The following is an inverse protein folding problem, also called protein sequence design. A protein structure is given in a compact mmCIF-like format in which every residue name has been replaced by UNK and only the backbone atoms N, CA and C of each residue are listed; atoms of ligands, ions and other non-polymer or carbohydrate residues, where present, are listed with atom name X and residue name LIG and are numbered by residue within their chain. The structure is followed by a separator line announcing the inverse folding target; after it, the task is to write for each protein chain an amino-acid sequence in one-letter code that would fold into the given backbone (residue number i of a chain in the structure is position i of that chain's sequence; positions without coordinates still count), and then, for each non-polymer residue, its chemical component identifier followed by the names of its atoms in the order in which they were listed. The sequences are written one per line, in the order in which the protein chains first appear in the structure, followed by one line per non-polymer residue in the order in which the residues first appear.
data_IF_537535590532
#
_entry.id   IF_537535590532
#
_cell.length_a   1.000
_cell.length_b   1.000
_cell.length_c   1.000
_cell.angle_alpha   90.00
_cell.angle_beta   90.00
_cell.angle_gamma   90.00
#
_symmetry.space_group_name_H-M   'P 1'
#
loop_
_entity.id
_entity.type
_entity.pdbx_description
1 polymer ?
#
# COMPACT_ATOMS: atom_id res chain seq x y z
N UNK A 1 27.05 -24.17 -44.02
CA UNK A 1 26.72 -22.70 -44.17
C UNK A 1 24.78 -23.18 -43.72
N UNK A 2 24.17 -23.54 -44.01
CA UNK A 2 23.04 -23.18 -43.60
C UNK A 2 22.86 -23.33 -42.15
N UNK A 3 22.85 -24.80 -41.50
CA UNK A 3 22.56 -24.55 -39.85
C UNK A 3 23.00 -23.70 -39.24
N UNK A 4 24.12 -22.62 -39.26
CA UNK A 4 24.62 -21.82 -38.94
C UNK A 4 23.54 -20.05 -38.98
N UNK A 5 23.20 -20.19 -40.50
CA UNK A 5 22.25 -19.08 -40.20
C UNK A 5 20.75 -19.14 -39.96
N UNK A 6 20.64 -20.44 -39.55
CA UNK A 6 18.89 -20.67 -38.94
C UNK A 6 19.30 -20.44 -37.40
N UNK A 7 20.28 -21.18 -36.36
CA UNK A 7 20.88 -20.75 -35.67
C UNK A 7 20.57 -19.20 -34.96
N UNK A 8 21.13 -18.49 -35.89
CA UNK A 8 21.44 -16.46 -35.95
C UNK A 8 19.98 -16.45 -35.85
N UNK A 9 19.10 -16.60 -36.69
CA UNK A 9 17.82 -16.13 -37.00
C UNK A 9 17.08 -16.61 -35.91
N UNK A 10 16.97 -17.88 -35.28
CA UNK A 10 16.40 -18.34 -33.84
C UNK A 10 16.99 -17.62 -32.58
N UNK A 11 18.14 -17.21 -32.30
CA UNK A 11 18.57 -16.60 -31.56
C UNK A 11 18.43 -15.27 -31.39
N UNK A 12 18.58 -14.23 -32.77
CA UNK A 12 18.18 -12.67 -32.84
C UNK A 12 16.32 -12.63 -32.56
N UNK A 13 15.42 -13.81 -32.91
CA UNK A 13 14.45 -13.93 -32.85
C UNK A 13 14.08 -14.05 -31.07
N UNK A 14 14.76 -15.07 -30.43
CA UNK A 14 14.23 -15.27 -28.99
C UNK A 14 14.94 -13.21 -27.89
N UNK A 15 16.13 -13.12 -28.94
CA UNK A 15 16.35 -11.78 -28.26
C UNK A 15 15.60 -10.46 -28.44
N UNK A 16 14.42 -10.51 -29.66
CA UNK A 16 13.87 -9.58 -29.57
C UNK A 16 12.24 -10.04 -28.93
N UNK A 17 12.20 -11.15 -28.76
CA UNK A 17 10.98 -11.85 -27.66
C UNK A 17 11.22 -10.75 -26.11
N UNK A 18 12.19 -11.32 -25.66
CA UNK A 18 12.57 -10.95 -24.59
C UNK A 18 12.48 -9.66 -24.22
N UNK A 19 13.53 -8.54 -24.96
CA UNK A 19 13.14 -7.22 -24.88
C UNK A 19 11.94 -6.58 -25.23
N UNK A 20 10.82 -7.08 -26.07
CA UNK A 20 9.66 -6.87 -25.83
C UNK A 20 8.52 -7.18 -24.36
N UNK A 21 9.06 -7.66 -23.91
CA UNK A 21 8.12 -8.09 -22.11
C UNK A 21 8.15 -6.25 -21.87
N UNK A 22 7.80 -5.34 -22.39
CA UNK A 22 7.28 -4.39 -21.11
C UNK A 22 6.32 -4.76 -20.81
N UNK A 23 6.09 -4.38 -19.18
CA UNK A 23 5.28 -4.88 -18.22
C UNK A 23 3.84 -3.80 -19.01
N UNK A 24 2.73 -4.81 -19.16
CA UNK A 24 1.06 -4.13 -19.94
C UNK A 24 0.67 -3.16 -18.13
N UNK A 25 1.03 -2.27 -18.05
CA UNK A 25 0.73 -1.13 -16.75
C UNK A 25 -0.54 -1.00 -17.54
N UNK A 26 -1.96 -1.44 -16.79
CA UNK A 26 -2.89 -1.49 -17.64
C UNK A 26 -3.83 -0.38 -17.26
N UNK A 27 -3.92 -0.15 -15.97
CA UNK A 27 -4.74 1.00 -15.48
C UNK A 27 -4.18 1.30 -13.95
N UNK A 28 -4.47 2.69 -13.79
CA UNK A 28 -4.11 3.04 -12.43
C UNK A 28 -4.91 2.43 -11.33
N UNK A 29 -4.00 1.57 -10.52
CA UNK A 29 -4.36 1.21 -8.95
C UNK A 29 -4.42 1.93 -8.11
N UNK A 30 -5.20 2.17 -7.10
CA UNK A 30 -4.74 2.98 -5.84
C UNK A 30 -3.78 2.06 -4.71
N UNK A 31 -2.71 2.12 -4.79
CA UNK A 31 -1.44 2.02 -3.86
C UNK A 31 -1.82 2.46 -2.41
N UNK A 32 -2.53 3.41 -1.87
CA UNK A 32 -2.41 3.91 -0.69
C UNK A 32 -3.65 5.16 -0.30
N UNK A 33 -3.93 5.06 0.38
CA UNK A 33 -4.57 6.21 1.03
C UNK A 33 -4.23 7.08 2.44
N UNK A 34 -4.32 8.11 2.07
CA UNK A 34 -4.29 8.58 3.92
C UNK A 34 -5.89 9.65 4.46
N UNK A 35 -6.87 9.26 4.69
CA UNK A 35 -6.88 8.68 5.98
C UNK A 35 -6.78 6.94 4.97
N UNK A 36 -6.29 5.90 5.54
CA UNK A 36 -6.22 4.56 5.12
C UNK A 36 -8.16 4.07 5.26
N UNK A 37 -8.14 2.56 4.09
CA UNK A 37 -9.27 2.30 4.11
C UNK A 37 -9.52 1.39 5.80
N UNK A 38 -10.47 1.53 6.36
CA UNK A 38 -10.70 1.27 7.54
C UNK A 38 -10.31 2.03 8.93
N UNK A 39 -9.64 3.13 8.63
CA UNK A 39 -8.93 3.34 9.65
C UNK A 39 -9.91 4.94 10.33
N UNK A 40 -9.62 4.16 12.12
CA UNK A 40 -10.28 4.51 13.10
C UNK A 40 -9.33 6.23 13.65
N UNK A 41 -9.68 7.46 13.40
CA UNK A 41 -9.16 8.36 13.15
C UNK A 41 -9.25 9.01 14.89
N UNK A 42 -8.21 9.59 15.84
CA UNK A 42 -8.99 10.51 17.18
C UNK A 42 -9.30 11.44 17.06
N UNK A 43 -9.26 12.59 15.79
CA UNK A 43 -9.12 13.44 14.92
C UNK A 43 -9.41 13.30 13.85
N UNK A 44 -10.28 14.61 13.49
CA UNK A 44 -10.93 15.03 12.05
C UNK A 44 -9.52 15.14 10.81
N UNK A 45 -9.20 14.21 9.67
CA UNK A 45 -7.84 14.51 9.29
C UNK A 45 -8.66 15.77 8.32
N UNK A 46 -7.59 16.70 7.30
CA UNK A 46 -7.37 18.25 6.86
C UNK A 46 -7.94 18.05 5.68
N UNK A 47 -7.32 16.78 5.00
CA UNK A 47 -7.41 16.39 3.79
C UNK A 47 -7.28 15.06 3.51
N UNK A 48 -8.13 14.12 2.40
CA UNK A 48 -7.79 13.60 1.86
C UNK A 48 -6.94 13.30 0.68
N UNK A 49 -6.00 11.73 0.79
CA UNK A 49 -5.08 11.82 -0.27
C UNK A 49 -4.92 10.26 -0.23
N UNK A 50 -5.25 10.60 -1.70
CA UNK A 50 -5.23 9.04 -2.85
C UNK A 50 -3.93 9.23 -3.51
N UNK A 51 -3.12 7.77 -3.74
CA UNK A 51 -1.84 7.32 -4.08
C UNK A 51 -1.74 6.35 -5.10
N UNK A 52 -1.92 6.91 -6.45
CA UNK A 52 -1.57 5.85 -7.74
C UNK A 52 -0.14 4.94 -7.98
N UNK A 53 -0.33 3.72 -8.53
CA UNK A 53 1.06 3.17 -9.27
C UNK A 53 1.54 3.41 -10.12
N UNK A 54 0.49 4.67 -11.03
CA UNK A 54 0.72 5.19 -12.07
C UNK A 54 0.63 6.84 -12.00
N UNK A 55 0.68 8.11 -12.92
CA UNK A 55 0.29 9.03 -13.05
C UNK A 55 -1.30 8.93 -13.51
N UNK A 56 -1.94 9.87 -12.55
CA UNK A 56 -3.19 10.10 -12.91
C UNK A 56 -3.89 11.50 -13.76
N UNK A 57 -4.52 11.61 -14.26
CA UNK A 57 -5.23 13.08 -14.58
C UNK A 57 -6.81 13.28 -13.39
N UNK A 58 -6.63 14.54 -12.73
CA UNK A 58 -7.93 14.61 -11.86
C UNK A 58 -9.00 14.71 -12.83
N UNK A 59 -10.06 14.41 -12.50
CA UNK A 59 -11.29 14.51 -13.34
C UNK A 59 -12.24 15.81 -12.63
N UNK A 60 -12.96 16.25 -12.85
CA UNK A 60 -13.82 17.09 -12.64
C UNK A 60 -14.51 16.43 -11.21
N UNK A 61 -14.37 17.09 -9.97
CA UNK A 61 -14.28 16.74 -8.89
C UNK A 61 -14.04 14.95 -8.50
N UNK A 62 -12.48 15.20 -8.64
CA UNK A 62 -11.63 13.91 -8.89
C UNK A 62 -12.04 12.47 -7.27
N UNK A 63 -12.08 13.61 -6.08
CA UNK A 63 -12.41 12.74 -4.57
C UNK A 63 -13.79 13.41 -4.33
N UNK A 64 -14.75 13.15 -3.77
CA UNK A 64 -16.00 13.49 -3.28
C UNK A 64 -15.91 12.90 -1.62
N UNK A 65 -16.00 12.75 -0.80
CA UNK A 65 -16.39 12.50 0.71
C UNK A 65 -17.51 12.59 1.07
N UNK A 66 -18.38 12.25 1.84
CA UNK A 66 -19.93 11.53 2.52
C UNK A 66 -19.81 11.60 3.86
N UNK A 67 -20.81 12.35 4.95
CA UNK A 67 -21.07 11.64 5.87
C UNK A 67 -22.12 10.40 5.41
N UNK A 68 -22.31 9.63 6.87
CA UNK A 68 -22.79 8.64 7.02
C UNK A 68 -24.56 8.86 6.95
N UNK A 69 -24.98 10.12 6.63
CA UNK A 69 -26.10 11.00 6.10
C UNK A 69 -26.20 11.35 4.94
N UNK A 70 -25.10 11.17 3.89
CA UNK A 70 -25.21 11.07 2.71
C UNK A 70 -24.92 12.58 2.29
N UNK A 71 -24.46 13.89 3.20
CA UNK A 71 -23.70 14.93 2.96
C UNK A 71 -22.65 15.18 2.25
N UNK A 72 -22.06 15.32 1.36
CA UNK A 72 -21.04 15.59 1.32
C UNK A 72 -20.39 17.05 2.01
N UNK A 73 -18.95 16.56 2.32
CA UNK A 73 -18.42 17.05 3.37
C UNK A 73 -16.81 17.64 3.13
N UNK A 74 -16.29 17.24 1.88
CA UNK A 74 -15.12 17.77 1.28
C UNK A 74 -15.68 19.13 0.81
N UNK A 75 -14.37 20.01 0.60
CA UNK A 75 -14.12 21.09 0.22
C UNK A 75 -14.33 21.62 -1.61
N UNK A 76 -14.99 20.56 -2.23
CA UNK A 76 -15.00 20.99 -3.52
C UNK A 76 -13.20 21.54 -4.36
N UNK A 77 -12.22 21.18 -3.68
CA UNK A 77 -11.06 21.93 -4.41
C UNK A 77 -10.09 20.37 -4.64
N UNK A 78 -11.15 19.26 -4.82
CA UNK A 78 -10.05 18.03 -5.37
C UNK A 78 -9.65 18.04 -6.79
N UNK A 79 -7.89 17.89 -6.42
CA UNK A 79 -6.85 17.87 -7.41
C UNK A 79 -5.47 17.05 -7.59
N UNK A 80 -4.72 16.82 -8.65
CA UNK A 80 -3.50 16.50 -8.32
C UNK A 80 -2.63 17.25 -7.87
N UNK A 81 -1.40 16.57 -6.72
CA UNK A 81 -0.38 16.73 -6.28
C UNK A 81 0.55 17.75 -7.07
N UNK A 82 0.97 19.12 -6.88
CA UNK A 82 1.47 20.17 -8.03
C UNK A 82 2.96 19.11 -7.63
N UNK A 83 3.12 18.52 -6.90
CA UNK A 83 4.72 17.93 -6.57
C UNK A 83 5.22 16.32 -7.07
N UNK A 84 4.02 15.90 -7.39
CA UNK A 84 3.61 14.08 -7.71
C UNK A 84 2.08 13.74 -8.47
N UNK A 85 2.58 13.71 -9.65
CA UNK A 85 1.42 13.25 -10.62
C UNK A 85 0.78 12.08 -10.45
N UNK A 86 1.15 11.35 -9.41
CA UNK A 86 0.36 10.05 -8.76
C UNK A 86 -0.50 10.49 -7.21
N UNK A 87 -0.62 10.90 -7.36
CA UNK A 87 -1.22 11.86 -5.88
C UNK A 87 -2.62 12.62 -6.56
N UNK A 88 -3.63 12.45 -5.83
CA UNK A 88 -4.76 12.94 -6.00
C UNK A 88 -5.57 13.72 -4.45
N UNK A 89 -5.36 15.01 -4.05
CA UNK A 89 -6.16 15.37 -2.88
C UNK A 89 -7.39 16.24 -2.86
N UNK A 90 -7.81 16.19 -1.39
CA UNK A 90 -9.41 16.83 -2.00
C UNK A 90 -9.38 17.42 0.08
N UNK A 91 -9.79 18.87 0.02
CA UNK A 91 -9.59 19.09 1.07
C UNK A 91 -10.97 18.83 2.03
N UNK A 92 -10.64 18.57 3.43
CA UNK A 92 -11.82 18.38 4.03
C UNK A 92 -12.59 19.27 4.58
N UNK A 93 -13.96 19.55 4.96
CA UNK A 93 -14.20 20.76 5.82
C UNK A 93 -13.85 20.59 7.18
N UNK A 94 -13.54 22.01 7.65
CA UNK A 94 -13.23 21.95 9.34
C UNK A 94 -14.25 21.29 10.41
N UNK A 95 -13.98 21.10 11.34
CA UNK A 95 -15.05 20.24 12.61
C UNK A 95 -15.75 19.14 12.00
N UNK A 96 -15.14 18.37 11.23
CA UNK A 96 -16.39 17.05 10.99
C UNK A 96 -16.32 15.95 12.17
N UNK A 97 -17.64 15.60 12.31
CA UNK A 97 -18.40 15.07 13.73
C UNK A 97 -17.76 13.55 13.67
N UNK A 98 -17.85 13.25 14.54
CA UNK A 98 -17.81 12.05 14.79
C UNK A 98 -18.82 10.94 14.04
N UNK A 99 -18.20 10.08 13.60
CA UNK A 99 -18.91 9.09 12.56
C UNK A 99 -18.11 8.11 11.49
N UNK A 100 -19.11 7.82 10.66
CA UNK A 100 -18.24 7.46 9.81
C UNK A 100 -18.27 7.91 8.26
N UNK A 101 -17.09 7.77 7.06
CA UNK A 101 -17.15 9.29 6.31
C UNK A 101 -16.96 7.79 4.85
N UNK A 102 -17.62 7.94 3.96
CA UNK A 102 -17.39 7.36 2.84
C UNK A 102 -16.43 8.43 2.02
N UNK A 103 -15.38 7.94 1.30
CA UNK A 103 -14.16 8.53 -0.01
C UNK A 103 -14.60 7.96 -1.42
N UNK A 104 -15.12 8.62 -2.28
CA UNK A 104 -15.12 8.09 -3.98
C UNK A 104 -14.15 8.94 -4.52
N UNK A 105 -14.03 8.61 -5.37
CA UNK A 105 -12.84 9.07 -6.46
C UNK A 105 -13.03 8.32 -7.99
N UNK A 106 -12.63 9.50 -9.03
CA UNK A 106 -13.00 9.30 -10.51
C UNK A 106 -11.52 9.93 -10.68
N UNK A 107 -11.18 8.97 -11.50
CA UNK A 107 -9.62 9.44 -12.03
C UNK A 107 -9.26 9.10 -13.21
N UNK A 108 -8.32 9.64 -14.29
CA UNK A 108 -8.41 8.96 -15.14
C UNK A 108 -6.87 8.45 -15.79
N UNK A 109 -6.69 7.30 -16.25
CA UNK A 109 -5.04 6.81 -15.67
C UNK A 109 -4.52 6.99 -17.18
N UNK A 110 -3.23 6.91 -17.20
CA UNK A 110 -2.21 7.59 -18.17
C UNK A 110 -2.32 6.75 -19.70
N UNK A 111 -3.13 5.52 -19.79
CA UNK A 111 -3.65 4.65 -20.96
C UNK A 111 -5.04 5.30 -21.10
N UNK A 112 -5.76 6.30 -20.51
CA UNK A 112 -6.90 7.31 -20.94
C UNK A 112 -7.97 6.92 -20.47
N UNK A 113 -8.02 5.38 -20.05
CA UNK A 113 -9.38 4.73 -19.07
C UNK A 113 -9.75 5.94 -18.13
N UNK A 114 -11.12 5.52 -17.45
CA UNK A 114 -11.55 6.16 -16.42
C UNK A 114 -11.54 5.44 -15.45
N UNK A 115 -10.76 5.59 -14.03
CA UNK A 115 -10.59 4.74 -12.85
C UNK A 115 -11.49 5.07 -11.25
N UNK A 116 -12.23 4.65 -11.12
CA UNK A 116 -12.84 4.98 -10.19
C UNK A 116 -13.41 3.15 -8.54
N UNK A 117 -13.54 4.53 -7.38
CA UNK A 117 -13.37 3.36 -6.25
C UNK A 117 -14.04 4.29 -5.08
N UNK A 118 -14.38 3.30 -4.26
CA UNK A 118 -14.52 4.20 -3.04
C UNK A 118 -14.08 3.16 -1.74
N UNK A 119 -13.88 3.98 -0.49
CA UNK A 119 -13.45 3.18 0.78
C UNK A 119 -14.04 4.29 1.38
N UNK A 120 -14.54 3.45 2.95
CA UNK A 120 -14.38 4.23 4.36
C UNK A 120 -13.39 4.37 5.30
N UNK A 121 -13.40 5.64 6.24
CA UNK A 121 -12.56 5.51 7.37
C UNK A 121 -14.05 6.12 8.60
N UNK A 122 -13.63 6.27 9.67
CA UNK A 122 -14.19 6.38 11.16
C UNK A 122 -13.66 8.06 11.85
N UNK A 123 -14.43 8.61 12.24
CA UNK A 123 -14.20 9.84 13.21
C UNK A 123 -14.25 9.16 14.36
N UNK A 124 -13.64 9.12 15.29
CA UNK A 124 -13.62 9.16 16.75
C UNK A 124 -14.36 10.34 17.62
N UNK A 125 -15.03 10.07 18.40
CA UNK A 125 -15.93 11.44 19.48
C UNK A 125 -14.10 11.48 20.62
N UNK A 126 -13.50 12.84 19.78
CA UNK A 126 -12.59 13.18 20.81
C UNK A 126 -13.76 13.55 22.17
N UNK A 127 -12.81 12.49 23.05
CA UNK A 127 -13.44 12.73 24.70
C UNK A 127 -12.49 13.69 25.56
N UNK A 128 -12.39 15.03 25.00
CA UNK A 128 -11.38 16.18 25.55
C UNK A 128 -12.11 17.18 26.53
N UNK A 129 -13.19 16.57 27.35
CA UNK A 129 -14.15 17.41 27.86
C UNK A 129 -14.57 16.33 29.06
N UNK A 130 -13.78 15.78 30.24
CA UNK A 130 -13.36 14.80 30.92
C UNK A 130 -12.38 15.03 31.73
N UNK A 131 -11.57 15.86 31.85
CA UNK A 131 -10.49 16.18 33.07
C UNK A 131 -10.56 17.56 33.35
N UNK A 132 -11.35 17.95 33.85
CA UNK A 132 -11.13 19.38 34.92
C UNK A 132 -12.47 19.21 36.10
N UNK A 133 -12.40 17.88 36.75
CA UNK A 133 -13.23 18.04 38.10
C UNK A 133 -12.15 16.73 39.21
N UNK A 134 -11.22 16.66 39.75
CA UNK A 134 -11.19 16.02 40.99
C UNK A 134 -10.46 16.77 42.03
N UNK A 135 -11.59 17.21 43.07
CA UNK A 135 -10.61 18.06 44.24
C UNK A 135 -10.93 17.11 44.92
N UNK A 136 -8.95 16.62 45.16
CA UNK A 136 -8.64 16.50 46.59
C UNK A 136 -9.91 16.20 47.80
N UNK A 137 -9.58 14.03 47.99
CA UNK A 137 -10.40 13.50 48.87
C UNK A 137 -10.01 13.67 50.59
N UNK A 138 -9.91 13.95 51.32
CA UNK A 138 -9.07 14.19 52.68
C UNK A 138 -9.32 12.79 53.34
N UNK A 139 -8.55 12.33 53.45
CA UNK A 139 -7.42 11.57 54.53
C UNK A 139 -8.39 10.63 55.59
N UNK A 140 -8.36 9.30 55.27
CA UNK A 140 -7.96 8.37 56.72
C UNK A 140 -8.54 7.17 56.63
N UNK A 141 -8.09 6.17 56.76
CA UNK A 141 -8.09 4.59 57.02
C UNK A 141 -7.60 3.70 56.66
N UNK A 142 -6.16 3.66 56.97
CA UNK A 142 -5.80 1.85 56.76
C UNK A 142 -5.40 1.52 58.18
N UNK A 143 -5.17 -0.18 58.37
CA UNK A 143 -5.10 -1.34 57.26
C UNK A 143 -5.55 -2.66 57.44
N UNK A 144 -5.46 -3.51 56.47
CA UNK A 144 -6.15 -5.05 56.68
C UNK A 144 -5.13 -5.36 55.76
N UNK A 145 -4.26 -6.92 55.97
CA UNK A 145 -3.45 -7.65 55.71
C UNK A 145 -3.14 -8.65 56.64
N UNK A 146 -3.11 -10.23 56.29
CA UNK A 146 -2.83 -11.28 55.20
C UNK A 146 -3.73 -12.27 54.29
N UNK A 147 -2.96 -13.17 54.15
CA UNK A 147 -2.45 -14.71 53.51
C UNK A 147 -2.68 -14.55 52.54
N UNK A 148 -1.89 -14.94 51.11
CA UNK A 148 -1.04 -15.81 50.86
C UNK A 148 -1.16 -16.97 50.54
N UNK A 149 -0.47 -17.90 49.93
CA UNK A 149 -0.24 -19.20 49.23
C UNK A 149 -1.25 -18.93 47.51
N UNK A 150 -0.95 -19.32 46.64
CA UNK A 150 0.23 -19.84 45.68
C UNK A 150 0.30 -21.15 45.69
N UNK A 151 0.18 -21.61 43.94
CA UNK A 151 1.13 -22.82 43.20
C UNK A 151 0.87 -22.29 41.80
N UNK A 152 2.22 -23.33 41.42
CA UNK A 152 3.05 -23.15 40.13
C UNK A 152 2.53 -24.29 39.05
N UNK A 153 2.43 -23.67 38.00
CA UNK A 153 2.90 -24.89 36.79
C UNK A 153 3.53 -23.65 35.44
N UNK A 154 4.30 -23.23 34.79
CA UNK A 154 5.47 -24.47 34.45
C UNK A 154 4.93 -24.70 33.23
N UNK A 155 6.05 -24.56 32.02
CA UNK A 155 6.06 -24.43 31.05
C UNK A 155 6.43 -24.10 29.74
N UNK A 156 7.84 -24.86 29.97
CA UNK A 156 9.07 -24.26 28.98
C UNK A 156 9.16 -24.61 27.59
N UNK A 157 9.66 -24.14 26.43
CA UNK A 157 10.23 -24.98 25.32
C UNK A 157 9.38 -24.87 24.30
N UNK A 158 9.90 -24.58 22.44
CA UNK A 158 10.80 -24.65 22.34
C UNK A 158 11.09 -23.79 21.02
N UNK A 159 12.72 -23.50 21.04
CA UNK A 159 13.41 -22.80 19.63
C UNK A 159 13.01 -24.03 18.19
N UNK A 160 12.50 -23.42 17.34
CA UNK A 160 12.58 -23.96 15.96
C UNK A 160 13.44 -22.34 15.30
N UNK A 161 14.43 -22.15 14.34
CA UNK A 161 14.74 -22.54 13.20
C UNK A 161 14.24 -22.22 11.78
N UNK A 162 14.63 -21.24 11.28
CA UNK A 162 15.86 -21.02 10.71
C UNK A 162 16.17 -20.02 9.17
N UNK A 163 16.76 -19.07 9.40
CA UNK A 163 16.80 -18.28 8.17
C UNK A 163 17.53 -18.88 7.03
N UNK A 164 16.80 -18.73 5.81
CA UNK A 164 17.62 -18.92 4.17
C UNK A 164 16.64 -18.65 3.43
N UNK A 165 16.47 -18.09 2.28
CA UNK A 165 18.08 -17.34 2.04
C UNK A 165 18.21 -16.39 0.39
N UNK A 166 18.18 -15.41 0.42
CA UNK A 166 18.24 -14.28 -0.46
C UNK A 166 19.27 -15.02 -2.04
N UNK A 167 18.29 -15.80 -2.95
CA UNK A 167 19.11 -16.60 -3.49
C UNK A 167 18.25 -17.33 -4.59
N UNK A 168 16.99 -17.24 -5.43
CA UNK A 168 16.37 -17.64 -6.33
C UNK A 168 16.43 -16.75 -7.76
N UNK A 169 16.93 -15.85 -7.95
CA UNK A 169 16.69 -15.13 -9.54
C UNK A 169 17.58 -15.93 -10.25
N UNK A 170 18.59 -16.18 -10.23
CA UNK A 170 20.10 -16.64 -10.87
C UNK A 170 19.88 -18.08 -11.69
N UNK A 171 18.83 -18.94 -11.18
CA UNK A 171 18.38 -19.79 -12.58
C UNK A 171 18.32 -19.57 -13.82
N UNK A 172 17.86 -18.37 -13.85
CA UNK A 172 18.30 -18.17 -15.85
C UNK A 172 19.28 -18.02 -16.23
N UNK A 173 20.04 -17.22 -16.00
CA UNK A 173 21.16 -16.76 -16.40
C UNK A 173 22.13 -17.79 -16.77
N UNK A 174 22.47 -19.15 -16.03
CA UNK A 174 23.15 -20.18 -16.04
C UNK A 174 23.26 -20.88 -17.23
N UNK A 175 22.22 -21.33 -17.87
CA UNK A 175 21.71 -21.93 -18.93
C UNK A 175 22.28 -21.38 -20.18
N UNK A 176 22.03 -19.46 -20.31
CA UNK A 176 22.37 -18.94 -21.35
C UNK A 176 23.68 -19.21 -21.65
N UNK A 177 24.91 -19.02 -20.39
CA UNK A 177 26.28 -18.92 -20.34
C UNK A 177 26.73 -20.71 -20.73
N UNK A 178 26.11 -21.56 -20.42
CA UNK A 178 26.56 -22.83 -21.04
C UNK A 178 26.53 -23.08 -22.26
N UNK A 179 25.12 -22.56 -22.77
CA UNK A 179 25.16 -22.97 -24.27
C UNK A 179 25.96 -22.12 -24.94
N UNK A 180 26.23 -20.74 -25.09
CA UNK A 180 27.43 -20.17 -25.70
C UNK A 180 28.41 -20.49 -25.50
N UNK A 181 28.89 -20.95 -24.41
CA UNK A 181 30.62 -21.25 -23.88
C UNK A 181 30.72 -22.98 -24.89
N UNK A 182 29.50 -23.87 -25.14
CA UNK A 182 29.32 -25.04 -25.26
C UNK A 182 29.60 -24.77 -26.85
N UNK A 183 29.19 -23.76 -27.75
CA UNK A 183 28.66 -23.44 -28.89
C UNK A 183 30.27 -22.84 -29.76
N UNK A 184 31.02 -21.83 -28.76
CA UNK A 184 32.30 -21.52 -29.17
C UNK A 184 33.46 -22.47 -29.46
N UNK A 185 33.53 -23.44 -28.27
CA UNK A 185 34.21 -24.53 -28.32
C UNK A 185 34.35 -25.40 -29.70
N UNK A 186 32.76 -25.62 -30.11
CA UNK A 186 32.78 -26.73 -30.64
C UNK A 186 33.02 -25.96 -32.28
N UNK A 187 33.69 -24.70 -32.69
CA UNK A 187 33.84 -23.98 -33.76
C UNK A 187 35.35 -23.80 -34.07
N UNK A 188 36.38 -24.66 -33.45
CA UNK A 188 37.51 -24.19 -33.62
C UNK A 188 38.74 -25.20 -33.78
N UNK A 189 38.13 -26.09 -34.58
CA UNK A 189 38.38 -27.99 -35.06
C UNK A 189 38.39 -28.50 -36.09
N UNK A 190 38.05 -27.77 -36.78
CA UNK A 190 38.02 -28.12 -38.71
C UNK A 190 38.17 -27.20 -39.29
#
# INVERSE_FOLDING_TARGET
MFRARWLRILVCSAFLTVVAAVPALAHAELESAAPAEGESLEQAPSEVRLSFGEPVEAAFNPVEVYDSGGNRVDGDDGRSDPNDARVVVASLREELPAGSYTVEWTVTSADGDPVSGEYSFDVAASSSQAADTTQEDQAGGAPVEPEEAASRSGGEGSTETGGFGSGTLYAALALGVVVLLGLSLRGRGR
#
